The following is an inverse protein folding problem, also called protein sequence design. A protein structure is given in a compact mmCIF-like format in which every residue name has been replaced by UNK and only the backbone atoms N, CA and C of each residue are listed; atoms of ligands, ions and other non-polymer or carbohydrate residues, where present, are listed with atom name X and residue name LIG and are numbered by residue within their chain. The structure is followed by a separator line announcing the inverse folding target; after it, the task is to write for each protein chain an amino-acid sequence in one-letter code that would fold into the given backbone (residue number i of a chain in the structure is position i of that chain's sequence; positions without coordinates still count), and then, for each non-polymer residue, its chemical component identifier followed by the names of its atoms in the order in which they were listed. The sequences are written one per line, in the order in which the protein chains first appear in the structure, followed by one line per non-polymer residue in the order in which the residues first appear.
data_IF_099057579416
#
_entry.id   IF_099057579416
#
_cell.length_a   1.000
_cell.length_b   1.000
_cell.length_c   1.000
_cell.angle_alpha   90.00
_cell.angle_beta   90.00
_cell.angle_gamma   90.00
#
_symmetry.space_group_name_H-M   'P 1'
#
loop_
_entity.id
_entity.type
_entity.pdbx_description
1 polymer ?
#
# COMPACT_ATOMS: atom_id res chain seq x y z
N UNK A 1 7.86 -5.25 -10.42
CA UNK A 1 7.18 -4.95 -8.71
C UNK A 1 7.51 -3.60 -8.67
N UNK A 2 6.67 -3.62 -7.42
CA UNK A 2 7.68 -2.29 -6.56
C UNK A 2 7.79 -2.72 -5.32
N UNK A 3 8.73 -2.46 -4.74
CA UNK A 3 9.30 -2.77 -3.10
C UNK A 3 9.20 -1.56 -1.96
N UNK A 4 7.90 -1.98 -1.28
CA UNK A 4 7.80 -1.12 -0.12
C UNK A 4 8.63 -1.93 1.29
N UNK A 5 8.82 -1.02 2.07
CA UNK A 5 9.05 -1.64 3.47
C UNK A 5 8.31 -1.04 4.37
N UNK A 6 7.64 -1.28 5.38
CA UNK A 6 6.10 -1.24 6.36
C UNK A 6 7.19 -0.28 7.19
N UNK A 7 6.61 0.59 7.99
CA UNK A 7 6.90 1.20 8.83
C UNK A 7 6.03 1.22 10.24
N UNK A 8 5.37 2.26 10.12
CA UNK A 8 4.58 3.05 11.36
C UNK A 8 3.37 3.57 10.53
N UNK A 9 3.25 3.78 9.42
CA UNK A 9 2.37 4.72 8.58
C UNK A 9 1.33 4.34 7.26
N UNK A 10 0.36 4.09 6.94
CA UNK A 10 -0.19 3.41 5.55
C UNK A 10 0.56 4.42 4.50
N UNK A 11 0.91 5.45 4.49
CA UNK A 11 1.41 6.62 3.36
C UNK A 11 2.77 6.13 3.15
N UNK A 12 3.49 5.21 3.81
CA UNK A 12 4.89 4.59 4.19
C UNK A 12 4.63 3.54 2.78
N UNK A 13 3.82 2.61 2.93
CA UNK A 13 3.42 1.98 2.33
C UNK A 13 2.65 2.03 0.65
N UNK A 14 2.14 3.60 0.59
CA UNK A 14 1.78 3.97 -0.37
C UNK A 14 2.34 3.89 -1.67
N UNK A 15 2.12 3.49 -2.93
CA UNK A 15 2.83 4.13 -4.02
C UNK A 15 2.03 4.87 -4.97
N UNK A 16 2.82 5.06 -6.43
CA UNK A 16 2.36 5.67 -7.47
C UNK A 16 3.14 5.55 -8.63
N UNK A 17 2.59 5.02 -9.48
CA UNK A 17 3.71 5.44 -10.78
C UNK A 17 2.72 5.66 -11.95
N UNK A 18 3.77 5.18 -13.60
CA UNK A 18 2.68 5.47 -14.62
C UNK A 18 3.57 3.97 -15.26
N UNK A 19 2.39 3.20 -16.05
CA UNK A 19 2.49 2.37 -16.81
C UNK A 19 2.34 3.02 -18.31
N UNK A 20 3.15 2.37 -19.16
CA UNK A 20 3.36 2.39 -20.98
C UNK A 20 2.69 1.73 -21.42
N UNK A 21 1.94 2.07 -22.02
CA UNK A 21 1.27 1.22 -23.29
C UNK A 21 2.01 1.84 -24.67
N UNK A 22 2.13 1.09 -26.18
CA UNK A 22 2.02 1.33 -27.39
C UNK A 22 1.99 0.50 -28.49
N UNK A 23 0.86 0.78 -28.92
CA UNK A 23 0.40 0.00 -30.17
C UNK A 23 -0.48 0.40 -31.52
N UNK A 24 0.54 0.26 -32.18
CA UNK A 24 0.59 0.71 -33.91
C UNK A 24 -0.70 0.95 -34.42
N UNK A 25 -1.57 -0.41 -34.00
CA UNK A 25 -3.08 -0.32 -34.92
C UNK A 25 -4.38 -0.01 -33.42
N UNK A 26 -3.72 -0.06 -32.47
CA UNK A 26 -4.86 0.21 -30.91
C UNK A 26 -4.53 1.91 -30.53
N UNK A 27 -5.13 2.57 -29.62
CA UNK A 27 -4.94 3.15 -28.38
C UNK A 27 -3.89 3.75 -27.53
N UNK A 28 -3.07 3.63 -27.94
CA UNK A 28 -2.14 3.56 -25.85
C UNK A 28 -2.89 3.94 -25.16
N UNK A 29 -3.66 3.36 -24.76
CA UNK A 29 -4.31 3.61 -23.13
C UNK A 29 -4.99 2.44 -22.39
N UNK A 30 -5.84 2.46 -21.20
CA UNK A 30 -5.67 1.52 -20.35
C UNK A 30 -7.17 1.52 -19.68
N UNK A 31 -7.71 0.05 -19.61
CA UNK A 31 -8.83 0.36 -18.84
C UNK A 31 -9.23 0.98 -17.53
N UNK A 32 -9.60 1.87 -16.90
CA UNK A 32 -9.65 2.50 -15.62
C UNK A 32 -10.10 1.74 -14.38
N UNK A 33 -9.65 1.55 -13.67
CA UNK A 33 -9.63 1.18 -12.47
C UNK A 33 -9.85 2.30 -11.46
N UNK A 34 -11.04 2.05 -10.58
CA UNK A 34 -10.97 3.17 -9.45
C UNK A 34 -10.97 2.12 -8.05
N UNK A 35 -10.15 2.02 -7.60
CA UNK A 35 -10.01 1.62 -6.08
C UNK A 35 -10.21 -0.25 -5.99
N UNK A 36 -9.45 -0.48 -7.07
CA UNK A 36 -9.77 -2.31 -7.07
C UNK A 36 -9.11 -2.89 -5.57
N UNK A 37 -10.09 -3.66 -4.58
CA UNK A 37 -9.85 -3.55 -3.64
C UNK A 37 -8.63 -4.63 -3.56
N UNK A 38 -7.33 -4.35 -2.96
CA UNK A 38 -6.48 -5.49 -2.37
C UNK A 38 -7.16 -6.15 -0.75
N UNK A 39 -5.89 -6.96 -0.56
CA UNK A 39 -5.81 -7.36 0.83
C UNK A 39 -5.03 -6.35 1.96
N UNK A 40 -4.32 -5.90 1.54
CA UNK A 40 -3.38 -4.44 2.23
C UNK A 40 -3.74 -3.26 2.00
N UNK A 41 -4.15 -3.15 0.38
CA UNK A 41 -4.25 -1.66 0.09
C UNK A 41 -5.62 -1.78 -0.88
N UNK A 42 -5.51 -1.18 -1.58
CA UNK A 42 -6.30 -0.52 -3.00
C UNK A 42 -5.87 0.08 -4.37
N UNK A 43 -6.10 -0.21 -5.54
CA UNK A 43 -5.45 0.30 -6.62
C UNK A 43 -6.43 1.08 -7.34
N UNK A 44 -5.50 1.49 -8.40
CA UNK A 44 -6.24 2.48 -9.08
C UNK A 44 -5.75 2.68 -10.51
N UNK A 45 -6.00 2.73 -11.77
CA UNK A 45 -5.35 3.35 -12.42
C UNK A 45 -6.49 3.85 -13.29
N UNK A 46 -5.75 5.61 -14.44
CA UNK A 46 -6.69 5.97 -15.20
C UNK A 46 -6.23 5.56 -16.54
N UNK A 47 -6.72 6.17 -17.82
CA UNK A 47 -6.81 5.54 -18.41
C UNK A 47 -5.50 6.04 -19.54
N UNK A 48 -4.52 6.82 -18.90
CA UNK A 48 -2.93 7.59 -19.19
C UNK A 48 -2.24 6.59 -18.67
N UNK A 49 -2.57 5.67 -17.91
CA UNK A 49 -1.73 4.69 -17.19
C UNK A 49 -1.14 5.13 -15.62
N UNK A 50 -1.44 6.52 -15.20
CA UNK A 50 -1.17 6.99 -14.28
C UNK A 50 -1.68 6.48 -12.98
N UNK A 51 -1.16 5.40 -12.23
CA UNK A 51 -1.43 4.53 -11.15
C UNK A 51 -1.19 4.83 -9.79
N UNK A 52 -2.04 4.16 -8.82
CA UNK A 52 -2.41 4.51 -7.39
C UNK A 52 -1.87 3.13 -6.80
N UNK A 53 -1.36 2.80 -5.40
CA UNK A 53 -1.81 2.14 -4.86
C UNK A 53 -1.89 2.83 -3.34
N UNK A 54 -2.82 2.88 -2.39
CA UNK A 54 -3.16 3.22 -1.08
C UNK A 54 -3.68 2.47 -0.42
N UNK A 55 -2.35 2.03 0.48
CA UNK A 55 -2.34 0.69 1.99
C UNK A 55 -3.24 1.50 2.77
N UNK A 56 -4.22 0.22 3.27
CA UNK A 56 -5.25 0.61 3.71
C UNK A 56 -5.02 1.20 5.60
N UNK A 57 -4.19 0.60 5.89
CA UNK A 57 -3.12 0.61 7.16
C UNK A 57 -1.75 0.84 6.72
N UNK A 58 -0.98 1.58 8.36
CA UNK A 58 0.50 1.17 8.49
C UNK A 58 0.50 -0.56 8.34
N UNK A 59 -0.12 -1.47 8.98
CA UNK A 59 0.14 -2.92 9.03
C UNK A 59 1.21 -3.20 9.82
N UNK A 60 1.18 -2.41 10.77
CA UNK A 60 2.27 -2.92 12.03
C UNK A 60 1.66 -4.61 12.35
N UNK A 61 1.49 -5.17 12.30
CA UNK A 61 0.55 -6.68 12.26
C UNK A 61 2.24 -7.15 11.29
N UNK A 62 2.74 -7.19 10.53
CA UNK A 62 3.50 -7.47 9.25
C UNK A 62 4.23 -7.98 10.10
N UNK A 63 4.92 -9.34 10.30
CA UNK A 63 6.36 -9.58 10.66
C UNK A 63 8.08 -9.72 10.07
N UNK A 64 8.42 -8.82 10.50
CA UNK A 64 9.42 -8.70 10.35
C UNK A 64 10.45 -9.81 9.90
N UNK A 65 10.82 -9.07 8.53
CA UNK A 65 11.82 -10.31 7.05
C UNK A 65 10.88 -10.94 6.45
N UNK A 66 9.19 -10.56 6.74
CA UNK A 66 8.70 -11.57 5.50
C UNK A 66 8.32 -10.49 4.50
N UNK A 67 7.74 -10.89 3.54
CA UNK A 67 7.34 -10.47 2.26
C UNK A 67 5.54 -10.88 2.34
N UNK A 68 5.10 -9.61 2.01
CA UNK A 68 3.35 -9.64 2.08
C UNK A 68 3.10 -8.62 0.42
N UNK A 69 2.83 -9.97 -0.42
CA UNK A 69 2.82 -9.06 -1.65
C UNK A 69 0.87 -9.37 -2.38
N UNK A 70 0.85 -8.44 -3.27
CA UNK A 70 0.16 -8.45 -3.21
C UNK A 70 -0.20 -8.15 -5.43
N UNK A 71 -0.84 -8.71 -6.16
CA UNK A 71 -0.55 -8.21 -7.74
C UNK A 71 -2.26 -7.99 -8.14
N UNK A 72 -2.44 -6.89 -8.94
CA UNK A 72 -3.62 -6.30 -9.66
C UNK A 72 -3.26 -6.26 -11.43
N UNK A 73 -4.15 -7.30 -12.10
CA UNK A 73 -4.41 -6.92 -13.20
C UNK A 73 -5.04 -5.35 -13.77
N UNK A 74 -3.86 -5.63 -14.51
CA UNK A 74 -4.02 -4.27 -15.70
C UNK A 74 -4.52 -4.89 -17.31
N UNK A 75 -5.48 -3.89 -17.73
CA UNK A 75 -5.91 -4.28 -19.23
C UNK A 75 -5.88 -3.10 -19.91
N UNK A 76 -5.18 -2.85 -20.73
CA UNK A 76 -5.19 -1.73 -22.10
C UNK A 76 -6.70 -2.27 -22.96
N UNK A 77 -6.66 -1.41 -23.69
CA UNK A 77 -7.64 -0.64 -24.68
C UNK A 77 -7.76 -1.77 -25.28
N UNK A 78 -6.89 -2.98 -25.96
CA UNK A 78 -6.74 -3.81 -26.88
C UNK A 78 -7.02 -5.15 -26.53
N UNK A 79 -7.26 -5.41 -25.18
CA UNK A 79 -7.61 -6.32 -23.92
C UNK A 79 -6.11 -7.15 -23.85
N UNK A 80 -4.63 -6.54 -24.00
CA UNK A 80 -3.84 -7.22 -23.54
C UNK A 80 -3.68 -7.09 -21.79
N UNK A 81 -2.92 -7.94 -21.30
CA UNK A 81 -3.17 -7.93 -19.55
C UNK A 81 -2.01 -7.60 -19.52
N UNK A 82 -1.20 -7.31 -18.52
CA UNK A 82 0.23 -6.88 -17.80
C UNK A 82 -0.86 -6.87 -15.86
N UNK A 83 0.23 -6.30 -14.96
CA UNK A 83 -0.32 -6.70 -13.71
C UNK A 83 0.99 -5.45 -13.38
N UNK A 84 0.44 -4.94 -12.14
CA UNK A 84 1.03 -4.12 -10.89
C UNK A 84 1.62 -5.19 -9.89
N UNK A 85 2.45 -5.73 -9.24
CA UNK A 85 2.99 -6.24 -8.01
C UNK A 85 3.71 -5.61 -7.22
N UNK A 86 3.03 -5.34 -6.05
CA UNK A 86 3.17 -4.46 -4.69
C UNK A 86 3.96 -5.73 -3.74
N UNK A 87 4.93 -5.62 -3.45
CA UNK A 87 5.73 -5.92 -2.34
C UNK A 87 5.74 -5.59 -1.12
N UNK A 88 5.64 -5.65 0.19
CA UNK A 88 5.75 -5.41 1.24
C UNK A 88 6.82 -5.84 2.11
N UNK A 89 7.59 -5.47 2.24
CA UNK A 89 8.80 -6.28 3.35
C UNK A 89 8.47 -5.67 4.98
N UNK A 90 7.74 -6.23 6.06
CA UNK A 90 7.55 -6.57 7.28
C UNK A 90 8.63 -5.73 7.73
N UNK A 91 8.87 -4.80 9.17
CA UNK A 91 9.73 -4.61 10.17
C UNK A 91 9.24 -4.82 11.28
N UNK A 92 10.10 -4.51 12.65
CA UNK A 92 9.77 -4.45 14.11
C UNK A 92 9.54 -3.18 14.33
N UNK A 93 8.62 -2.85 15.62
CA UNK A 93 8.49 -2.04 15.53
C UNK A 93 9.16 -1.76 16.83
N UNK A 94 9.12 -0.37 17.11
CA UNK A 94 9.51 0.04 18.73
C UNK A 94 8.11 -0.23 19.96
N UNK A 95 8.87 -0.89 20.76
CA UNK A 95 7.39 -0.64 21.60
C UNK A 95 6.85 0.90 21.87
N UNK A 96 5.55 0.98 21.91
CA UNK A 96 4.98 2.13 22.30
C UNK A 96 5.46 2.56 23.90
N UNK A 97 6.12 3.58 23.96
CA UNK A 97 7.01 4.36 25.25
C UNK A 97 5.49 4.82 26.11
N UNK A 98 4.76 4.19 26.70
CA UNK A 98 3.55 4.94 27.73
C UNK A 98 4.61 5.59 28.72
N UNK A 99 4.42 6.93 28.67
CA UNK A 99 4.72 7.50 29.62
C UNK A 99 3.82 7.49 30.82
N UNK A 100 4.67 7.22 32.63
CA UNK A 100 3.68 6.88 33.64
C UNK A 100 3.38 8.29 33.97
N UNK A 101 1.62 8.63 33.48
CA UNK A 101 0.85 9.50 34.17
C UNK A 101 0.92 8.73 35.80
N UNK A 102 1.67 10.49 36.36
CA UNK A 102 1.93 10.05 37.74
C UNK A 102 0.69 9.72 38.76
N UNK A 103 0.13 8.48 38.76
CA UNK A 103 -0.98 8.44 39.62
C UNK A 103 -0.33 8.47 41.23
N UNK A 104 -0.28 9.79 41.59
CA UNK A 104 -0.55 10.22 42.76
C UNK A 104 -1.56 9.44 43.65
N UNK A 105 -1.45 8.43 44.21
CA UNK A 105 -2.21 8.31 45.61
C UNK A 105 -2.00 9.16 46.66
N UNK A 106 -2.88 9.98 47.00
CA UNK A 106 -2.52 10.84 47.98
C UNK A 106 -3.38 10.10 48.87
N UNK A 107 -3.09 9.42 49.42
CA UNK A 107 -3.36 8.79 50.86
C UNK A 107 -4.06 9.90 52.05
N UNK A 108 -5.29 9.39 52.17
CA UNK A 108 -6.27 10.67 52.79
C UNK A 108 -5.88 9.99 54.61
N UNK A 109 -5.34 10.59 55.72
CA UNK A 109 -4.82 10.15 56.50
C UNK A 109 -5.77 11.25 57.78
N UNK A 110 -6.52 9.72 58.31
CA UNK A 110 -7.72 10.14 59.44
C UNK A 110 -6.58 10.82 60.37
#
# INVERSE_FOLDING_TARGET
SVNLTETNSATDISTSGTLTVSDVDSPATFVAQVGTAGTYGSFGINTAGAWTYAASSAHDEFVAGQHYTESFDVMSADGTHTSVAIDILGTSDAPLRFAPTDIQLTRCHF
#
